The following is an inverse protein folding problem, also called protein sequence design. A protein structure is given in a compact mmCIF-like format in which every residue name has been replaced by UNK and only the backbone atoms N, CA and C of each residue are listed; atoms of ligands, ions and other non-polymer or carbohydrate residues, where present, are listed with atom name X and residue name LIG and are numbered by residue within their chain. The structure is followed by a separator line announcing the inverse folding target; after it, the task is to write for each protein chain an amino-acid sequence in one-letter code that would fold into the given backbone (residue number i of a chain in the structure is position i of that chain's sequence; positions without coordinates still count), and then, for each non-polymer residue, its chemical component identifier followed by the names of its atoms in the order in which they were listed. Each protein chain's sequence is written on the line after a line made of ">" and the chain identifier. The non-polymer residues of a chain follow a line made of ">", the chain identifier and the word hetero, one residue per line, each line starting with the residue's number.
data_IF_031650449509
#
_entry.id   IF_031650449509
#
_cell.length_a   1.000
_cell.length_b   1.000
_cell.length_c   1.000
_cell.angle_alpha   90.00
_cell.angle_beta   90.00
_cell.angle_gamma   90.00
#
_symmetry.space_group_name_H-M   'P 1'
#
loop_
_entity.id
_entity.type
_entity.pdbx_description
1 polymer ?
#
# COMPACT_ATOMS: atom_id res chain seq x y z
N UNK A 1 -57.28 -16.39 -50.68
CA UNK A 1 -58.00 -18.05 -50.96
C UNK A 1 -57.82 -18.64 -49.36
N UNK A 2 -58.96 -18.55 -48.78
CA UNK A 2 -59.89 -19.96 -48.23
C UNK A 2 -58.61 -21.10 -47.72
N UNK A 3 -58.93 -21.65 -46.69
CA UNK A 3 -59.89 -21.77 -45.72
C UNK A 3 -60.23 -22.21 -44.78
N UNK A 4 -60.87 -22.21 -43.76
CA UNK A 4 -61.09 -22.66 -42.44
C UNK A 4 -61.26 -24.22 -42.12
N UNK A 5 -60.59 -24.96 -40.92
CA UNK A 5 -61.63 -25.55 -40.72
C UNK A 5 -61.97 -25.74 -38.39
N UNK A 6 -62.50 -26.00 -37.77
CA UNK A 6 -62.87 -26.16 -36.46
C UNK A 6 -62.66 -27.78 -36.58
N UNK A 7 -62.13 -27.84 -35.12
CA UNK A 7 -63.71 -29.06 -34.32
C UNK A 7 -62.63 -28.69 -32.98
N UNK A 8 -62.98 -28.49 -31.83
CA UNK A 8 -64.64 -29.13 -30.95
C UNK A 8 -63.70 -30.64 -30.30
N UNK A 9 -63.57 -30.62 -28.97
CA UNK A 9 -64.55 -30.63 -27.87
C UNK A 9 -63.12 -30.74 -26.64
N UNK A 10 -63.86 -30.17 -25.17
CA UNK A 10 -63.32 -30.90 -24.22
C UNK A 10 -63.81 -32.21 -23.64
N UNK A 11 -63.78 -32.19 -22.35
CA UNK A 11 -62.89 -32.34 -21.02
C UNK A 11 -62.70 -33.32 -20.27
N UNK A 12 -61.83 -33.97 -20.02
CA UNK A 12 -62.27 -34.82 -18.44
C UNK A 12 -61.24 -34.65 -17.42
N UNK A 13 -61.83 -34.40 -16.30
CA UNK A 13 -61.75 -33.80 -14.63
C UNK A 13 -61.15 -34.79 -14.17
N UNK A 14 -60.11 -34.49 -13.16
CA UNK A 14 -60.28 -35.01 -11.62
C UNK A 14 -58.45 -35.28 -11.69
N UNK A 15 -57.69 -35.08 -10.55
CA UNK A 15 -57.37 -35.78 -8.98
C UNK A 15 -55.82 -34.19 -8.66
N UNK A 16 -56.37 -33.76 -8.00
CA UNK A 16 -55.32 -33.28 -7.00
C UNK A 16 -54.98 -34.32 -5.97
N UNK A 17 -53.61 -34.38 -6.11
CA UNK A 17 -53.10 -34.72 -4.45
C UNK A 17 -52.10 -33.72 -4.69
N UNK A 18 -52.03 -32.95 -3.19
CA UNK A 18 -51.23 -32.13 -2.63
C UNK A 18 -49.99 -32.63 -1.91
N UNK A 19 -48.71 -32.33 -2.33
CA UNK A 19 -47.52 -32.98 -1.20
C UNK A 19 -46.51 -31.80 -1.50
N UNK A 20 -47.12 -31.05 -0.15
CA UNK A 20 -46.26 -29.58 0.25
C UNK A 20 -45.03 -30.16 1.34
N UNK A 21 -43.56 -30.69 0.75
CA UNK A 21 -42.95 -30.54 1.65
C UNK A 21 -42.14 -29.10 2.03
N UNK A 22 -41.83 -29.18 3.10
CA UNK A 22 -40.75 -27.58 3.13
C UNK A 22 -39.25 -27.86 2.66
N UNK A 23 -38.56 -27.26 1.53
CA UNK A 23 -37.07 -27.60 1.32
C UNK A 23 -36.44 -26.46 2.92
N UNK A 24 -36.50 -26.97 3.52
CA UNK A 24 -35.35 -26.65 4.67
C UNK A 24 -33.74 -26.49 4.19
N UNK A 25 -33.46 -25.32 3.78
CA UNK A 25 -32.07 -24.86 3.14
C UNK A 25 -31.45 -24.83 4.65
N UNK A 26 -30.80 -26.38 4.49
CA UNK A 26 -29.91 -26.20 5.58
C UNK A 26 -28.78 -25.64 5.48
N UNK A 27 -28.32 -24.44 5.27
CA UNK A 27 -27.32 -23.83 5.16
C UNK A 27 -26.38 -24.00 6.40
N UNK A 28 -25.06 -25.21 5.76
CA UNK A 28 -23.79 -25.87 6.61
C UNK A 28 -22.78 -24.54 6.83
N UNK A 29 -23.24 -23.52 7.47
CA UNK A 29 -21.84 -22.87 7.66
C UNK A 29 -20.89 -23.87 8.42
N UNK A 30 -19.84 -24.29 7.65
CA UNK A 30 -18.95 -25.09 8.64
C UNK A 30 -18.23 -23.79 9.27
N UNK A 31 -18.22 -24.12 10.65
CA UNK A 31 -17.46 -23.63 11.50
C UNK A 31 -16.21 -23.58 11.10
N UNK A 32 -15.33 -22.31 11.16
CA UNK A 32 -14.42 -22.16 11.09
C UNK A 32 -13.52 -22.48 12.77
N UNK A 33 -12.32 -23.23 12.86
CA UNK A 33 -11.68 -23.60 14.09
C UNK A 33 -11.68 -23.11 14.88
N UNK A 34 -12.08 -23.19 15.99
CA UNK A 34 -12.07 -22.15 17.14
C UNK A 34 -10.38 -22.43 17.62
N UNK A 35 -9.56 -22.79 17.35
CA UNK A 35 -8.24 -22.83 17.42
C UNK A 35 -7.75 -21.71 16.96
N UNK A 36 -8.06 -21.30 15.62
CA UNK A 36 -7.20 -20.20 15.57
C UNK A 36 -7.52 -18.85 15.97
N UNK A 37 -8.12 -18.58 17.44
CA UNK A 37 -8.29 -17.06 18.05
C UNK A 37 -7.80 -17.02 18.99
N UNK A 38 -6.24 -17.52 19.79
CA UNK A 38 -5.51 -17.29 20.84
C UNK A 38 -4.34 -17.36 21.09
N UNK A 39 -3.15 -17.93 19.45
CA UNK A 39 -2.11 -17.77 19.72
C UNK A 39 -1.58 -16.22 19.36
N UNK A 40 -0.63 -15.68 20.11
CA UNK A 40 -0.39 -14.38 19.90
C UNK A 40 0.71 -14.21 18.77
N UNK A 41 0.99 -13.67 17.95
CA UNK A 41 1.64 -13.39 17.21
C UNK A 41 2.68 -13.79 16.97
N UNK A 42 3.94 -14.16 16.21
CA UNK A 42 5.04 -14.72 15.69
C UNK A 42 5.91 -13.23 16.42
N UNK A 43 5.43 -12.07 15.43
CA UNK A 43 6.49 -11.25 14.84
C UNK A 43 4.70 -9.86 14.62
N UNK A 44 5.42 -8.68 14.88
CA UNK A 44 4.79 -7.73 14.18
C UNK A 44 5.68 -7.34 13.24
N UNK A 45 5.05 -6.37 11.85
CA UNK A 45 5.04 -5.67 10.92
C UNK A 45 4.24 -4.54 11.14
N UNK A 46 4.79 -3.27 11.35
CA UNK A 46 4.38 -1.87 11.23
C UNK A 46 4.86 -0.70 10.15
N UNK A 47 3.78 -0.60 8.85
CA UNK A 47 4.62 0.43 8.28
C UNK A 47 3.78 1.88 8.46
N UNK A 48 4.49 2.92 8.02
CA UNK A 48 3.87 3.91 7.93
C UNK A 48 4.64 4.58 6.81
N UNK A 49 3.87 5.23 5.71
CA UNK A 49 4.06 6.08 4.55
C UNK A 49 4.59 7.49 5.29
N UNK A 50 5.70 7.92 4.68
CA UNK A 50 6.04 9.63 5.44
C UNK A 50 4.54 10.57 5.41
N UNK A 51 4.40 11.12 6.28
CA UNK A 51 3.72 12.31 6.48
C UNK A 51 3.83 13.18 4.82
N UNK A 52 2.75 14.23 4.66
CA UNK A 52 2.97 15.25 3.88
C UNK A 52 3.87 15.84 3.58
N UNK A 53 4.70 16.24 2.48
CA UNK A 53 5.81 16.44 2.36
C UNK A 53 5.07 17.89 1.41
N UNK A 54 6.66 18.69 1.25
CA UNK A 54 6.28 19.48 0.86
C UNK A 54 5.88 19.84 -0.81
N UNK A 55 6.51 18.93 -1.53
CA UNK A 55 5.98 18.51 -2.84
C UNK A 55 4.93 17.87 -2.84
N UNK A 56 4.09 17.42 -2.24
CA UNK A 56 2.64 16.72 -2.00
C UNK A 56 2.33 18.02 -2.10
N UNK A 57 2.35 19.00 -1.53
CA UNK A 57 1.20 20.15 -1.23
C UNK A 57 1.74 20.95 -2.40
N UNK A 58 2.73 20.59 -2.97
CA UNK A 58 2.69 21.70 -4.48
C UNK A 58 2.51 20.98 -5.37
N UNK A 59 1.71 19.77 -4.98
CA UNK A 59 1.49 18.31 -5.77
C UNK A 59 2.18 18.29 -7.00
N UNK A 60 3.84 18.15 -6.68
CA UNK A 60 5.08 17.63 -7.67
C UNK A 60 4.89 16.02 -7.68
N UNK A 61 5.86 15.83 -8.82
CA UNK A 61 6.39 14.40 -8.59
C UNK A 61 6.99 14.32 -8.11
N UNK A 62 7.82 13.55 -7.13
CA UNK A 62 8.90 13.75 -6.22
C UNK A 62 10.29 13.29 -5.81
N UNK A 63 9.63 11.70 -6.40
CA UNK A 63 10.82 10.56 -6.44
C UNK A 63 11.97 10.61 -5.55
N UNK A 64 12.72 10.21 -5.80
CA UNK A 64 14.48 10.96 -4.89
C UNK A 64 14.78 12.24 -4.57
N UNK A 65 14.08 12.89 -4.87
CA UNK A 65 14.14 14.73 -4.57
C UNK A 65 13.85 14.41 -2.57
N UNK A 66 14.62 15.02 -1.63
CA UNK A 66 15.34 15.26 -0.70
C UNK A 66 14.54 16.09 -0.08
N UNK A 67 13.35 16.68 0.16
CA UNK A 67 12.17 17.29 0.38
C UNK A 67 11.62 17.03 1.51
N UNK A 68 11.48 18.10 2.59
CA UNK A 68 10.90 18.14 3.68
C UNK A 68 9.02 17.94 3.77
N UNK A 69 8.69 17.25 4.91
CA UNK A 69 7.46 17.48 5.74
C UNK A 69 7.13 18.56 5.39
N UNK A 70 5.68 18.71 5.34
CA UNK A 70 4.95 19.83 5.66
C UNK A 70 4.69 19.79 6.83
N UNK A 71 4.19 20.91 7.68
CA UNK A 71 3.63 21.49 8.99
C UNK A 71 2.41 20.10 9.02
N UNK A 72 1.51 20.03 8.00
CA UNK A 72 0.49 19.07 8.27
C UNK A 72 1.71 17.49 8.67
N UNK A 73 2.54 17.41 7.22
CA UNK A 73 3.22 15.74 7.79
C UNK A 73 3.44 15.69 9.01
N UNK A 74 4.25 16.66 9.57
CA UNK A 74 4.83 16.04 10.78
C UNK A 74 3.70 15.90 12.18
N UNK A 75 2.48 16.96 11.70
CA UNK A 75 1.23 16.26 12.55
C UNK A 75 0.88 14.93 12.53
N UNK A 76 1.17 14.40 10.97
CA UNK A 76 0.41 13.51 10.74
C UNK A 76 1.82 12.35 11.14
N UNK A 77 3.23 12.41 11.25
CA UNK A 77 3.94 11.81 11.44
C UNK A 77 4.08 11.38 13.68
N UNK A 78 3.55 12.47 14.15
CA UNK A 78 3.08 12.81 15.48
C UNK A 78 2.24 11.78 15.78
N UNK A 79 1.06 11.75 15.17
CA UNK A 79 0.09 11.09 14.99
C UNK A 79 0.11 9.67 14.67
N UNK A 80 1.01 9.19 13.95
CA UNK A 80 0.89 7.99 13.88
C UNK A 80 1.84 7.16 15.25
N UNK A 81 3.08 7.86 15.75
CA UNK A 81 3.55 7.62 17.22
C UNK A 81 2.44 7.50 18.12
N UNK A 82 1.30 8.30 18.06
CA UNK A 82 0.46 8.28 19.30
C UNK A 82 -0.37 6.71 19.03
N UNK A 83 -0.77 6.63 17.54
CA UNK A 83 -1.43 5.56 17.78
C UNK A 83 -0.57 4.50 18.08
N UNK A 84 0.63 3.75 17.44
CA UNK A 84 1.32 3.19 17.79
C UNK A 84 1.64 3.05 19.35
N UNK A 85 1.41 4.12 20.35
CA UNK A 85 1.13 4.02 21.54
C UNK A 85 0.34 3.80 22.20
N UNK A 86 -1.27 4.02 21.94
CA UNK A 86 -2.25 3.80 22.11
C UNK A 86 -2.84 2.24 21.33
N UNK A 87 -2.09 1.64 20.79
CA UNK A 87 -1.81 0.15 20.27
C UNK A 87 -1.10 -0.55 21.33
N UNK A 88 -0.61 -0.08 22.04
CA UNK A 88 0.37 -0.85 23.16
C UNK A 88 1.60 -1.11 22.56
N UNK A 89 1.83 -1.27 20.92
CA UNK A 89 3.13 -1.57 20.37
C UNK A 89 4.32 -1.20 20.84
N UNK A 90 5.29 -2.21 21.22
CA UNK A 90 6.43 -1.78 20.99
C UNK A 90 7.59 -2.47 20.60
N UNK A 91 8.24 -1.63 19.59
CA UNK A 91 9.03 -1.38 18.64
C UNK A 91 10.62 -2.38 18.78
N UNK A 92 10.59 -3.03 18.33
CA UNK A 92 12.02 -3.51 18.73
C UNK A 92 12.92 -2.75 17.50
N UNK A 93 12.69 -2.44 16.26
CA UNK A 93 13.84 -2.13 15.54
C UNK A 93 13.07 -1.20 14.24
N UNK A 94 13.61 -0.40 13.76
CA UNK A 94 13.26 0.90 12.67
C UNK A 94 14.18 0.13 11.33
N UNK A 95 13.53 0.95 9.94
CA UNK A 95 13.64 0.66 8.91
C UNK A 95 13.27 1.78 7.99
N UNK A 96 13.62 2.73 7.56
CA UNK A 96 14.02 4.10 7.12
C UNK A 96 14.18 4.26 5.36
N UNK A 97 14.10 4.82 4.40
CA UNK A 97 14.92 5.21 3.63
C UNK A 97 15.45 6.25 3.80
N UNK A 98 16.56 6.95 2.54
CA UNK A 98 17.44 7.83 2.49
C UNK A 98 16.69 9.57 2.79
N UNK A 99 15.87 8.96 2.32
CA UNK A 99 15.11 10.33 1.90
C UNK A 99 14.07 11.09 3.55
N UNK A 100 14.50 12.30 3.66
CA UNK A 100 14.42 12.83 4.50
C UNK A 100 12.95 12.90 5.62
N UNK A 101 12.34 13.15 4.47
CA UNK A 101 10.77 12.93 4.53
C UNK A 101 10.43 11.94 5.53
N UNK A 102 10.90 10.66 5.05
CA UNK A 102 10.82 9.02 6.20
C UNK A 102 11.48 9.28 6.92
N UNK A 103 12.85 9.60 7.20
CA UNK A 103 13.20 9.41 8.70
C UNK A 103 12.87 10.18 9.39
N UNK A 104 12.46 11.65 8.63
CA UNK A 104 11.66 12.57 10.06
C UNK A 104 10.60 11.47 10.61
N UNK A 105 9.90 11.28 9.97
CA UNK A 105 8.25 10.89 10.28
C UNK A 105 8.62 9.69 10.99
N UNK A 106 9.77 8.68 10.89
CA UNK A 106 10.39 7.92 11.81
C UNK A 106 10.77 8.46 13.29
N UNK A 107 11.81 9.54 12.89
CA UNK A 107 11.96 10.06 14.40
C UNK A 107 10.59 10.52 14.95
N UNK A 108 9.99 11.64 14.43
CA UNK A 108 8.66 11.78 15.03
C UNK A 108 7.87 10.94 15.28
N UNK A 109 7.65 9.76 15.07
CA UNK A 109 6.92 8.82 15.20
C UNK A 109 7.09 8.11 16.60
N UNK A 110 8.50 7.84 16.37
CA UNK A 110 8.99 7.52 17.63
C UNK A 110 8.97 8.39 19.27
N UNK A 111 9.55 9.45 18.80
CA UNK A 111 9.11 10.52 19.74
C UNK A 111 8.03 10.40 20.63
N UNK A 112 6.57 10.60 19.74
CA UNK A 112 5.48 10.77 20.63
C UNK A 112 5.29 9.49 21.13
N UNK A 113 5.76 8.23 20.54
CA UNK A 113 5.21 7.08 21.29
C UNK A 113 6.07 6.64 22.23
N UNK A 114 7.42 7.67 22.37
CA UNK A 114 7.99 7.84 23.62
C UNK A 114 8.65 6.53 23.96
N UNK A 115 9.16 5.89 22.42
CA UNK A 115 10.48 4.62 22.22
C UNK A 115 11.28 5.19 21.55
N UNK A 116 12.92 4.61 21.74
CA UNK A 116 14.15 4.69 20.92
C UNK A 116 14.89 3.41 20.53
N UNK A 117 14.00 2.59 19.67
CA UNK A 117 14.67 1.37 19.29
C UNK A 117 16.07 2.00 18.36
N UNK A 118 16.93 0.79 17.97
CA UNK A 118 17.67 1.18 16.55
C UNK A 118 17.18 1.34 15.30
N UNK A 119 17.19 2.46 14.50
CA UNK A 119 16.77 2.62 13.18
C UNK A 119 18.26 2.61 12.15
N UNK A 120 17.55 1.62 11.47
CA UNK A 120 18.68 1.22 9.91
C UNK A 120 17.93 2.21 8.67
N UNK A 121 19.17 2.87 8.43
CA UNK A 121 18.47 3.27 6.46
C UNK A 121 19.27 2.33 5.97
N UNK A 122 17.99 2.65 4.39
CA UNK A 122 18.86 2.17 3.29
C UNK A 122 17.95 2.78 1.93
N UNK A 123 18.87 2.99 1.22
CA UNK A 123 18.46 3.53 0.24
C UNK A 123 16.93 2.67 -0.60
N UNK A 124 17.16 1.66 -0.56
CA UNK A 124 16.36 0.34 -1.19
C UNK A 124 15.41 0.20 -0.78
N UNK A 125 14.89 1.75 0.34
CA UNK A 125 13.77 1.83 0.90
C UNK A 125 13.13 3.11 0.07
N UNK A 126 13.86 3.83 -0.79
CA UNK A 126 13.66 5.28 -1.25
C UNK A 126 11.97 4.70 -1.74
N UNK A 127 11.46 6.02 -2.02
CA UNK A 127 10.31 5.97 -3.05
C UNK A 127 10.98 5.73 -4.62
N UNK A 128 9.57 5.61 -5.44
CA UNK A 128 9.89 5.30 -7.13
C UNK A 128 10.68 6.32 -7.41
N UNK A 129 11.98 5.99 -8.45
CA UNK A 129 12.02 7.19 -9.30
C UNK A 129 11.19 7.36 -10.43
N UNK A 130 10.63 8.87 -10.40
CA UNK A 130 9.61 8.64 -11.55
C UNK A 130 10.51 9.88 -13.16
N UNK A 131 11.52 9.46 -13.26
CA UNK A 131 12.21 9.99 -14.37
C UNK A 131 12.32 11.54 -14.45
N UNK A 132 11.89 11.30 -15.85
CA UNK A 132 11.87 12.38 -16.76
C UNK A 132 10.53 13.10 -16.17
N UNK A 133 9.76 12.84 -14.90
CA UNK A 133 8.77 13.56 -14.64
C UNK A 133 9.01 14.04 -13.07
N UNK A 134 9.97 13.73 -12.33
CA UNK A 134 10.81 14.40 -11.40
C UNK A 134 10.85 16.21 -11.27
N UNK A 135 10.09 16.30 -10.46
CA UNK A 135 9.66 17.89 -10.27
C UNK A 135 8.45 18.53 -11.24
N UNK A 136 8.08 18.07 -11.91
CA UNK A 136 6.40 18.60 -12.82
C UNK A 136 5.77 18.70 -11.65
N UNK A 137 4.58 19.27 -11.93
CA UNK A 137 3.21 19.46 -11.64
C UNK A 137 2.06 18.45 -12.21
N UNK A 138 1.77 17.87 -11.16
CA UNK A 138 0.74 16.37 -11.59
C UNK A 138 -0.36 16.95 -12.62
N UNK A 139 -0.99 17.95 -12.58
CA UNK A 139 -1.72 18.45 -12.91
C UNK A 139 -1.31 19.17 -14.75
N UNK A 140 -0.35 20.05 -14.37
CA UNK A 140 0.47 20.04 -15.72
C UNK A 140 0.91 19.09 -16.45
N UNK A 141 1.22 18.20 -16.02
CA UNK A 141 1.57 16.96 -16.55
C UNK A 141 0.51 16.24 -17.34
N UNK A 142 -0.80 16.29 -16.51
CA UNK A 142 -1.93 15.61 -17.48
C UNK A 142 -2.63 16.90 -18.83
N UNK A 143 -2.29 17.81 -18.11
CA UNK A 143 -2.52 18.60 -19.29
C UNK A 143 -1.81 18.39 -20.79
N UNK A 144 -0.75 18.48 -20.20
CA UNK A 144 0.54 17.87 -21.84
C UNK A 144 0.67 16.55 -22.56
N UNK A 145 0.33 15.68 -21.51
CA UNK A 145 0.32 14.44 -21.66
C UNK A 145 -0.52 13.42 -22.07
N UNK A 146 -2.21 14.47 -21.60
CA UNK A 146 -3.13 13.43 -21.37
C UNK A 146 -3.26 12.38 -20.43
N UNK A 147 -4.90 12.62 -19.71
CA UNK A 147 -4.58 11.34 -18.53
C UNK A 147 -4.50 10.10 -18.51
N UNK A 148 -5.05 9.39 -19.39
CA UNK A 148 -4.16 8.34 -19.81
C UNK A 148 -2.93 8.10 -19.55
N UNK A 149 -2.07 8.57 -20.42
CA UNK A 149 -0.56 8.05 -20.43
C UNK A 149 -0.23 8.92 -18.97
N UNK A 150 -0.52 9.60 -18.28
CA UNK A 150 0.35 9.54 -16.85
C UNK A 150 -0.64 8.94 -15.75
N UNK A 151 -1.67 8.66 -16.13
CA UNK A 151 -2.44 7.30 -15.11
C UNK A 151 -1.50 5.88 -15.42
N UNK A 152 -0.72 5.68 -16.85
CA UNK A 152 -0.05 4.76 -17.08
C UNK A 152 1.04 4.76 -16.39
N UNK A 153 1.60 6.30 -16.52
CA UNK A 153 3.20 6.27 -15.36
C UNK A 153 2.90 6.26 -14.48
N UNK A 154 1.92 6.41 -13.69
CA UNK A 154 2.19 6.35 -12.35
C UNK A 154 1.04 5.02 -11.98
N UNK A 155 0.40 4.65 -12.47
CA UNK A 155 -0.14 3.41 -11.79
C UNK A 155 0.07 1.98 -12.73
N UNK A 156 0.80 2.15 -14.23
CA UNK A 156 1.32 0.26 -14.40
C UNK A 156 2.04 -0.17 -13.44
N UNK A 157 2.13 -1.68 -13.25
CA UNK A 157 2.95 -1.95 -12.93
C UNK A 157 4.08 -2.22 -13.07
N UNK A 158 4.68 -2.48 -14.84
CA UNK A 158 5.93 -2.67 -15.22
C UNK A 158 6.21 -1.58 -15.85
N UNK A 159 5.48 -0.45 -16.34
CA UNK A 159 5.56 0.59 -17.46
C UNK A 159 5.80 1.65 -16.40
N UNK A 160 7.48 2.02 -16.63
CA UNK A 160 8.01 3.64 -16.32
C UNK A 160 8.30 4.69 -16.57
N UNK A 161 7.89 5.97 -15.67
CA UNK A 161 7.98 7.23 -16.89
C UNK A 161 9.30 7.23 -17.78
N UNK A 162 8.85 8.21 -18.50
CA UNK A 162 10.56 8.57 -18.98
C UNK A 162 11.49 8.66 -18.62
N UNK A 163 12.95 8.30 -19.03
CA UNK A 163 14.10 8.75 -18.29
C UNK A 163 14.54 9.89 -18.14
N UNK A 164 14.87 10.20 -16.56
CA UNK A 164 15.66 11.59 -15.97
C UNK A 164 16.75 11.51 -16.83
N UNK A 165 17.18 13.08 -17.54
CA UNK A 165 18.25 13.86 -18.33
C UNK A 165 19.42 13.67 -17.34
N UNK A 166 20.66 13.40 -17.98
CA UNK A 166 22.00 13.41 -17.48
C UNK A 166 21.92 14.97 -17.13
N UNK A 167 21.65 15.35 -17.85
CA UNK A 167 21.60 17.47 -17.30
C UNK A 167 20.31 17.77 -16.11
N UNK A 168 19.26 17.08 -15.39
CA UNK A 168 18.59 17.59 -14.67
C UNK A 168 19.42 17.72 -13.08
N UNK A 169 18.74 18.53 -12.84
CA UNK A 169 19.24 18.89 -11.26
C UNK A 169 18.78 17.63 -10.34
N UNK A 170 17.58 16.68 -10.99
CA UNK A 170 16.64 16.29 -9.66
C UNK A 170 17.78 14.66 -10.19
N UNK A 171 18.23 14.62 -11.51
CA UNK A 171 19.15 13.22 -11.61
C UNK A 171 20.05 12.84 -10.14
N UNK A 172 19.68 11.41 -9.38
CA UNK A 172 20.26 10.75 -8.32
C UNK A 172 21.85 11.10 -8.29
N UNK A 173 22.44 10.74 -9.26
CA UNK A 173 24.01 10.21 -9.59
C UNK A 173 24.56 12.40 -8.73
N UNK A 174 24.21 13.26 -9.15
CA UNK A 174 24.20 14.39 -8.78
C UNK A 174 23.84 14.68 -7.17
N UNK A 175 23.49 14.07 -6.25
CA UNK A 175 23.24 13.73 -4.57
C UNK A 175 24.17 12.87 -4.25
N UNK A 176 24.74 14.14 -3.33
CA UNK A 176 25.93 13.29 -2.34
C UNK A 176 25.57 11.97 -1.70
N UNK A 177 24.16 12.35 -0.99
CA UNK A 177 23.60 10.88 -0.75
C UNK A 177 24.06 9.40 -1.23
N UNK A 178 24.02 9.31 -2.86
CA UNK A 178 24.10 8.19 -3.36
C UNK A 178 25.73 7.84 -4.29
N UNK A 179 26.99 8.79 -3.92
CA UNK A 179 27.93 8.98 -4.03
C UNK A 179 29.25 7.54 -3.98
N UNK A 180 28.41 7.19 -2.98
CA UNK A 180 29.09 5.19 -2.97
C UNK A 180 28.42 4.07 -3.32
N UNK A 181 27.21 4.76 -4.11
CA UNK A 181 26.47 3.76 -4.65
C UNK A 181 27.41 3.15 -5.92
N UNK A 182 26.77 1.94 -6.37
CA UNK A 182 27.45 1.35 -7.65
C UNK A 182 26.37 2.04 -8.70
N UNK A 183 26.84 3.21 -9.82
CA UNK A 183 26.06 3.36 -10.83
C UNK A 183 24.89 2.65 -11.33
N UNK A 184 25.00 1.35 -11.58
CA UNK A 184 23.81 0.73 -11.59
C UNK A 184 22.98 0.87 -11.15
N UNK A 185 23.24 0.82 -9.40
CA UNK A 185 21.76 1.05 -8.61
C UNK A 185 21.62 2.14 -8.32
N UNK A 186 22.06 3.13 -9.25
CA UNK A 186 21.13 4.45 -9.34
C UNK A 186 20.32 4.68 -10.74
N UNK A 187 18.62 4.04 -10.10
CA UNK A 187 18.08 4.58 -11.07
C UNK A 187 17.71 5.87 -12.11
N UNK A 188 17.55 5.58 -13.59
CA UNK A 188 17.02 6.85 -14.34
C UNK A 188 15.65 6.79 -14.43
N UNK A 189 14.94 5.69 -13.99
CA UNK A 189 13.41 5.86 -13.85
C UNK A 189 13.24 4.19 -13.43
N UNK A 190 11.60 4.43 -12.80
CA UNK A 190 11.45 3.30 -11.76
C UNK A 190 9.44 2.89 -12.19
N UNK A 191 9.64 1.39 -12.79
CA UNK A 191 8.29 1.50 -12.45
C UNK A 191 8.34 0.48 -10.92
N UNK A 192 6.78 -0.19 -10.71
CA UNK A 192 6.36 -0.76 -9.34
C UNK A 192 7.16 -1.81 -9.68
N UNK A 193 7.67 -2.88 -10.60
CA UNK A 193 8.03 -3.79 -10.58
C UNK A 193 9.48 -3.85 -10.25
N UNK A 194 10.29 -2.72 -10.99
CA UNK A 194 11.79 -2.70 -10.99
C UNK A 194 12.21 -1.36 -9.42
N UNK A 195 10.78 -1.48 -8.69
CA UNK A 195 11.03 -0.55 -7.15
C UNK A 195 11.10 -1.83 -6.38
N UNK A 196 10.42 -3.11 -6.87
CA UNK A 196 10.02 -4.81 -6.12
C UNK A 196 11.18 -5.23 -6.09
N UNK A 197 12.13 -5.20 -7.54
CA UNK A 197 13.39 -5.77 -7.49
C UNK A 197 14.47 -5.06 -6.61
N UNK A 198 14.34 -3.91 -6.54
CA UNK A 198 15.32 -3.31 -5.39
C UNK A 198 15.08 -3.70 -4.55
N UNK A 199 13.57 -3.54 -3.99
CA UNK A 199 12.93 -3.33 -2.44
C UNK A 199 13.67 -4.71 -1.98
N UNK A 200 13.40 -6.35 -2.28
CA UNK A 200 13.18 -7.38 -1.98
C UNK A 200 14.55 -7.92 -1.84
N UNK A 201 15.62 -7.42 -1.98
CA UNK A 201 16.72 -7.83 -1.59
C UNK A 201 17.02 -7.18 -0.31
N UNK A 202 16.88 -6.18 0.49
CA UNK A 202 16.90 -5.86 1.10
C UNK A 202 16.13 -6.50 2.87
N UNK A 203 14.83 -6.67 2.12
CA UNK A 203 13.89 -7.27 2.73
C UNK A 203 14.29 -8.63 3.15
N UNK A 204 14.53 -9.36 2.12
CA UNK A 204 15.16 -10.64 2.73
C UNK A 204 16.52 -10.84 3.47
N UNK A 205 17.31 -9.82 3.13
CA UNK A 205 18.60 -9.88 3.80
C UNK A 205 18.45 -9.17 5.47
N UNK A 206 17.48 -8.42 5.70
CA UNK A 206 17.36 -7.68 6.90
C UNK A 206 16.58 -7.71 7.39
N UNK A 207 15.39 -7.16 7.02
CA UNK A 207 13.42 -6.71 7.91
C UNK A 207 13.52 -8.46 7.71
N UNK A 208 13.50 -9.27 7.20
CA UNK A 208 12.81 -10.63 7.35
C UNK A 208 13.47 -11.02 8.79
N UNK A 209 14.64 -11.56 8.57
CA UNK A 209 15.95 -11.67 9.86
C UNK A 209 15.13 -11.22 11.07
N UNK A 210 15.17 -9.86 11.27
CA UNK A 210 14.68 -9.40 12.39
C UNK A 210 12.78 -9.71 12.97
N UNK A 211 12.05 -9.92 11.85
CA UNK A 211 10.81 -10.58 11.68
C UNK A 211 10.49 -12.18 12.24
N UNK A 212 11.71 -12.84 11.82
CA UNK A 212 11.84 -14.39 11.67
C UNK A 212 13.01 -14.58 13.86
N UNK A 213 13.18 -13.46 14.31
CA UNK A 213 13.63 -13.38 15.58
C UNK A 213 12.48 -12.73 16.50
N UNK A 214 11.29 -12.86 15.53
CA UNK A 214 10.23 -12.70 16.97
C UNK A 214 9.84 -11.11 17.40
N UNK A 215 10.56 -10.07 16.37
CA UNK A 215 10.71 -8.52 16.63
C UNK A 215 9.46 -7.89 16.26
N UNK A 216 9.35 -6.84 17.10
CA UNK A 216 8.06 -5.77 16.66
C UNK A 216 8.75 -4.92 15.51
N UNK A 217 8.71 -5.01 13.89
CA UNK A 217 9.66 -4.34 13.39
C UNK A 217 8.54 -3.27 12.75
N UNK A 218 9.12 -1.73 12.73
CA UNK A 218 8.46 -0.59 12.22
C UNK A 218 9.36 -0.15 11.01
N UNK A 219 8.83 0.15 9.75
CA UNK A 219 9.21 0.48 8.55
C UNK A 219 8.16 1.78 8.20
N UNK A 220 9.46 2.89 8.12
CA UNK A 220 8.77 3.99 7.85
C UNK A 220 9.44 4.55 6.85
N UNK A 221 8.81 4.71 5.44
CA UNK A 221 9.15 4.63 4.15
C UNK A 221 8.33 5.01 3.36
N UNK A 222 7.97 4.85 1.71
CA UNK A 222 7.17 5.50 1.14
C UNK A 222 6.00 4.53 0.19
N UNK A 223 4.87 4.89 -0.49
CA UNK A 223 3.87 4.71 -1.37
C UNK A 223 4.43 3.61 -1.61
N UNK A 224 5.60 3.54 -2.46
CA UNK A 224 5.53 2.49 -3.57
C UNK A 224 6.75 1.61 -3.33
N UNK A 225 7.97 2.07 -2.09
CA UNK A 225 8.21 0.88 -1.28
C UNK A 225 7.60 -0.06 -0.75
N UNK A 226 6.85 0.23 0.09
CA UNK A 226 5.86 -0.07 0.94
C UNK A 226 4.82 -1.00 0.25
N UNK A 227 4.34 -0.67 -1.18
CA UNK A 227 3.25 -1.32 -1.79
C UNK A 227 4.35 -2.64 -2.36
N UNK A 228 5.47 -2.45 -2.19
CA UNK A 228 6.22 -3.70 -2.57
C UNK A 228 6.34 -5.01 -2.04
N UNK A 229 6.85 -4.60 -0.22
CA UNK A 229 6.51 -5.08 0.67
C UNK A 229 5.25 -6.11 0.46
N UNK A 230 4.19 -5.23 0.74
CA UNK A 230 2.91 -5.30 0.93
C UNK A 230 2.34 -6.45 -0.30
N UNK A 231 2.69 -5.92 -1.41
CA UNK A 231 2.29 -6.86 -2.51
C UNK A 231 2.71 -8.06 -2.50
N UNK A 232 3.94 -8.20 -1.77
CA UNK A 232 4.57 -9.80 -1.46
C UNK A 232 4.10 -10.59 -0.45
N UNK A 233 3.89 -9.96 0.93
CA UNK A 233 3.45 -10.72 1.96
C UNK A 233 2.03 -11.13 2.01
N UNK A 234 1.56 -10.11 1.02
CA UNK A 234 -0.26 -10.71 1.05
C UNK A 234 -0.77 -11.41 -0.84
N UNK A 235 0.18 -11.64 -1.53
CA UNK A 235 0.03 -12.32 -2.50
C UNK A 235 -0.63 -11.38 -3.46
N UNK A 236 -0.89 -10.03 -3.56
CA UNK A 236 -2.09 -9.12 -4.57
C UNK A 236 -1.60 -9.37 -5.65
N UNK A 237 -2.19 -9.53 -6.62
CA UNK A 237 -1.63 -9.39 -8.48
C UNK A 237 -1.27 -8.21 -8.79
N UNK A 238 -0.55 -8.57 -9.72
CA UNK A 238 -0.35 -7.17 -10.60
C UNK A 238 -1.05 -6.14 -10.61
N UNK A 239 -2.00 -6.48 -11.37
CA UNK A 239 -3.44 -5.61 -11.87
C UNK A 239 -3.80 -5.16 -10.70
N UNK A 240 -4.00 -5.58 -9.69
CA UNK A 240 -4.33 -5.17 -7.89
C UNK A 240 -3.93 -4.39 -7.36
N UNK A 241 -2.72 -4.16 -7.62
CA UNK A 241 -1.49 -3.88 -6.38
C UNK A 241 -1.02 -2.31 -7.32
N UNK A 242 -1.52 -1.63 -8.00
CA UNK A 242 -1.34 0.05 -8.59
C UNK A 242 -2.63 0.41 -8.12
N UNK A 243 -3.39 -0.10 -8.05
CA UNK A 243 -4.95 0.54 -7.19
C UNK A 243 -4.98 0.51 -5.33
N UNK A 244 -4.13 -0.09 -4.80
CA UNK A 244 -3.41 0.23 -3.86
C UNK A 244 -2.88 1.82 -3.00
N UNK A 245 -3.71 2.45 -2.55
CA UNK A 245 -3.20 3.84 -1.98
C UNK A 245 -3.00 3.44 -0.63
N UNK A 246 -1.58 4.33 -0.64
CA UNK A 246 -1.45 3.57 1.31
C UNK A 246 -1.23 5.33 1.88
N UNK A 247 -1.77 5.48 2.76
CA UNK A 247 -2.21 6.96 3.11
C UNK A 247 -1.11 7.53 4.14
N UNK A 248 -0.72 8.84 4.16
CA UNK A 248 0.41 9.72 4.91
C UNK A 248 0.17 9.47 6.53
N UNK A 249 1.18 9.25 7.12
CA UNK A 249 1.09 9.34 8.12
C UNK A 249 0.18 8.31 9.24
N UNK A 250 -0.07 7.20 8.40
CA UNK A 250 -1.13 6.23 9.03
C UNK A 250 -0.42 5.12 9.27
N UNK A 251 -0.47 4.10 10.77
CA UNK A 251 0.04 2.93 10.65
C UNK A 251 -0.93 1.95 10.40
N UNK A 252 0.33 0.93 9.45
CA UNK A 252 -0.37 -0.42 8.82
C UNK A 252 0.28 -1.55 9.39
N UNK A 253 -0.40 -2.57 10.26
CA UNK A 253 -0.15 -3.50 10.75
C UNK A 253 -0.28 -5.03 10.46
N UNK A 254 0.59 -5.69 10.70
CA UNK A 254 0.67 -7.00 9.67
C UNK A 254 1.18 -7.87 11.37
N UNK A 255 0.08 -8.74 11.83
CA UNK A 255 0.36 -10.02 12.57
C UNK A 255 1.19 -11.35 11.88
N UNK A 256 2.01 -12.11 11.76
CA UNK A 256 2.80 -12.67 11.42
C UNK A 256 2.97 -13.91 12.55
N UNK A 257 2.54 -15.01 11.71
CA UNK A 257 2.96 -16.12 12.36
C UNK A 257 4.12 -16.49 12.47
N UNK A 258 4.76 -17.91 12.97
CA UNK A 258 6.13 -18.17 12.83
C UNK A 258 7.19 -19.06 11.05
N UNK A 259 5.95 -18.57 10.12
CA UNK A 259 6.06 -19.08 8.87
C UNK A 259 6.47 -17.56 8.42
N UNK A 260 6.08 -16.34 8.69
CA UNK A 260 6.04 -15.00 8.70
C UNK A 260 4.71 -15.00 7.61
N UNK A 261 3.91 -15.57 8.02
CA UNK A 261 2.34 -15.83 6.97
C UNK A 261 1.72 -14.70 7.68
N UNK A 262 1.07 -13.54 7.31
CA UNK A 262 0.06 -13.08 7.86
C UNK A 262 -1.17 -13.32 7.89
N UNK A 263 -1.43 -13.25 9.76
CA UNK A 263 -2.77 -13.60 10.27
C UNK A 263 -3.52 -12.63 9.27
N UNK A 264 -4.73 -13.59 8.79
CA UNK A 264 -6.00 -12.69 8.75
C UNK A 264 -6.75 -11.84 9.66
N UNK A 265 -7.51 -10.73 9.19
CA UNK A 265 -7.85 -9.78 10.31
C UNK A 265 -9.36 -9.43 9.22
N UNK A 266 -10.50 -9.25 10.28
CA UNK A 266 -11.52 -8.42 9.64
C UNK A 266 -11.66 -7.35 9.55
N UNK A 267 -10.49 -6.54 10.02
CA UNK A 267 -10.20 -5.22 10.20
C UNK A 267 -9.27 -4.59 8.86
N UNK A 268 -9.25 -5.29 8.00
CA UNK A 268 -8.48 -5.22 6.69
C UNK A 268 -9.21 -3.96 5.76
N UNK A 269 -8.54 -2.84 4.99
CA UNK A 269 -9.63 -2.24 3.84
C UNK A 269 -9.37 -2.49 2.82
N UNK A 270 -10.18 -3.03 1.80
CA UNK A 270 -9.92 -3.84 0.20
C UNK A 270 -8.58 -2.60 -0.19
N UNK A 271 -7.69 -3.28 -0.67
CA UNK A 271 -7.90 -4.54 -1.60
C UNK A 271 -6.56 -5.00 -0.51
N UNK A 272 -6.57 -5.02 0.81
CA UNK A 272 -5.94 -5.65 1.83
C UNK A 272 -6.40 -6.81 2.24
N UNK A 273 -6.46 -7.79 2.77
CA UNK A 273 -6.63 -8.78 2.93
C UNK A 273 -6.15 -9.28 5.07
N UNK A 274 -4.81 -8.33 4.94
CA UNK A 274 -4.51 -9.33 6.51
C UNK A 274 -4.09 -8.09 7.20
N UNK A 275 -3.60 -7.34 6.23
CA UNK A 275 -2.70 -5.73 6.94
C UNK A 275 -4.30 -4.33 7.34
N UNK A 276 -4.35 -4.77 8.94
CA UNK A 276 -4.99 -3.00 9.42
C UNK A 276 -4.25 -2.07 9.30
N UNK A 277 -4.88 -0.78 9.41
CA UNK A 277 -4.54 0.56 9.64
C UNK A 277 -4.97 0.54 11.12
N UNK A 278 -4.01 1.61 11.54
CA UNK A 278 -4.61 1.84 13.08
C UNK A 278 -4.90 3.46 12.90
N UNK A 279 -5.86 3.76 13.84
CA UNK A 279 -7.12 5.06 13.89
C UNK A 279 -8.33 5.01 13.25
N UNK A 280 -9.31 6.35 12.38
CA UNK A 280 -10.45 6.00 12.12
C UNK A 280 -10.49 5.82 10.88
N UNK A 281 -10.81 4.31 10.57
CA UNK A 281 -11.60 4.33 9.27
C UNK A 281 -11.97 4.71 8.34
N UNK A 282 -12.90 6.13 8.49
CA UNK A 282 -13.39 6.65 7.67
C UNK A 282 -12.56 8.10 7.22
N UNK A 283 -11.72 7.91 7.89
CA UNK A 283 -10.45 9.31 7.93
C UNK A 283 -9.02 8.85 7.02
N UNK A 284 -8.93 7.27 7.01
CA UNK A 284 -7.97 6.60 6.26
C UNK A 284 -8.77 6.33 5.02
N UNK A 285 -9.67 6.39 5.16
CA UNK A 285 -10.74 5.59 3.23
C UNK A 285 -10.89 7.39 2.43
N UNK A 286 -11.02 8.50 3.15
CA UNK A 286 -10.51 9.57 3.00
C UNK A 286 -9.38 9.95 2.68
N UNK A 287 -8.63 9.90 3.26
CA UNK A 287 -7.05 10.03 3.36
C UNK A 287 -6.67 9.04 1.50
N UNK A 288 -6.74 7.59 1.81
CA UNK A 288 -6.81 7.20 0.22
C UNK A 288 -7.38 7.72 -1.11
N UNK A 289 -8.58 8.09 -0.89
CA UNK A 289 -9.31 8.62 -1.46
C UNK A 289 -9.03 9.88 -2.03
N UNK A 290 -7.89 10.96 -1.51
CA UNK A 290 -6.92 12.01 -1.78
C UNK A 290 -5.86 11.89 -2.42
N UNK A 291 -5.48 10.89 -1.77
CA UNK A 291 -4.26 10.51 -2.69
C UNK A 291 -4.15 10.27 -4.49
N UNK A 292 -5.50 9.38 -4.39
CA UNK A 292 -5.78 8.81 -5.74
C UNK A 292 -6.42 9.99 -7.11
N UNK A 293 -6.79 10.81 -6.71
CA UNK A 293 -7.46 12.08 -6.98
C UNK A 293 -6.40 13.21 -7.21
N UNK A 294 -5.47 13.06 -6.81
CA UNK A 294 -4.04 13.81 -7.27
C UNK A 294 -4.05 14.29 -8.46
N UNK A 295 -4.86 13.65 -9.52
CA UNK A 295 -3.98 14.57 -10.96
C UNK A 295 -5.38 14.26 -11.91
N UNK A 296 -6.22 14.38 -10.74
CA UNK A 296 -7.92 14.73 -11.72
C UNK A 296 -7.59 16.21 -12.09
N UNK A 297 -7.81 16.87 -13.40
CA UNK A 297 -8.33 17.75 -13.44
C UNK A 297 -9.69 18.37 -13.28
N UNK A 298 -10.07 19.21 -12.54
CA UNK A 298 -11.76 19.40 -12.29
C UNK A 298 -11.71 20.56 -13.71
#
# INVERSE_FOLDING_TARGET
>A
LKGASRSRLAPVLDRARRFSAPLTAHSSRVPLPLAAMSAKPHALLVFSRHGESEWNVANKFTGWVDVDLSEKGVGEAKGAGELIKEEGLQIDVCYTSFLKRAQRTCALALEASGQSPPVNTSWRLNERMYGGLTGLDKKETVQKHGEDQVKIWRRSFDIPPPEISDESEYHPKKCAKYADLDPKDIPTTESLKTVIDRVMPYWEESIKADLQAGKTVFVAAHGNSIRAIVKYIEGIPDDVIPGLEIPTGTPLVYELDADLKPIPTDLAIAPLKYGRYLGDVEKIKAAAEAVKNQTKVG
#
